data_IF_494721116312
#
_entry.id   IF_494721116312
#
_cell.length_a   1.000
_cell.length_b   1.000
_cell.length_c   1.000
_cell.angle_alpha   90.00
_cell.angle_beta   90.00
_cell.angle_gamma   90.00
#
_symmetry.space_group_name_H-M   'P 1'
#
loop_
_entity.id
_entity.type
_entity.pdbx_description
1 polymer ?
#
# COMPACT_ATOMS: atom_id res chain seq x y z
N UNK A 1 -4.04 29.57 -12.33
CA UNK A 1 -3.91 28.73 -11.05
C UNK A 1 -2.48 28.63 -10.26
N UNK A 2 -2.44 28.83 -8.89
CA UNK A 2 -1.72 29.17 -8.04
C UNK A 2 -0.35 27.69 -8.25
N UNK A 3 0.75 28.01 -8.56
CA UNK A 3 1.83 26.97 -8.76
C UNK A 3 1.79 25.89 -7.50
N UNK A 4 1.73 24.41 -7.88
CA UNK A 4 1.01 23.80 -6.66
C UNK A 4 2.83 23.74 -5.95
N UNK A 5 2.77 23.92 -4.64
CA UNK A 5 4.41 24.07 -4.18
C UNK A 5 4.71 22.80 -4.12
N UNK A 6 5.87 22.38 -4.28
CA UNK A 6 7.01 21.74 -4.68
C UNK A 6 7.26 20.85 -2.80
N UNK A 7 6.95 19.25 -3.30
CA UNK A 7 7.35 18.75 -1.94
C UNK A 7 8.11 17.58 -2.34
N UNK A 8 8.83 17.26 -1.74
CA UNK A 8 9.75 16.19 -1.84
C UNK A 8 9.61 14.73 -0.86
N UNK A 9 10.16 13.56 -0.85
CA UNK A 9 10.61 12.65 0.07
C UNK A 9 12.17 12.85 0.26
N UNK A 10 12.41 12.70 1.53
CA UNK A 10 14.10 13.08 2.43
C UNK A 10 14.41 12.23 3.05
N UNK A 11 13.39 11.36 3.37
CA UNK A 11 13.94 9.44 4.40
C UNK A 11 12.94 8.89 4.20
N UNK A 12 13.50 7.54 4.51
CA UNK A 12 12.23 6.10 3.51
C UNK A 12 13.24 5.39 4.77
N UNK A 13 12.09 4.15 5.58
CA UNK A 13 12.18 3.40 6.56
C UNK A 13 11.47 2.25 6.09
N UNK A 14 11.98 1.23 6.09
CA UNK A 14 11.06 0.11 6.03
C UNK A 14 11.74 -1.25 6.94
N UNK A 15 10.93 -2.09 7.56
CA UNK A 15 11.03 -3.34 8.09
C UNK A 15 11.05 -4.58 7.27
N UNK A 16 11.24 -5.68 7.30
CA UNK A 16 11.72 -6.63 6.24
C UNK A 16 10.21 -7.53 6.48
N UNK A 17 9.33 -7.84 5.44
CA UNK A 17 8.08 -8.09 5.54
C UNK A 17 8.17 -9.55 5.75
N UNK A 18 7.08 -10.52 6.76
CA UNK A 18 6.75 -11.58 6.68
C UNK A 18 6.33 -12.15 7.97
N UNK A 19 6.12 -13.05 8.24
CA UNK A 19 5.39 -13.60 9.69
C UNK A 19 6.17 -13.22 11.04
N UNK A 20 5.89 -12.05 11.43
CA UNK A 20 6.84 -11.51 12.55
C UNK A 20 5.84 -11.46 13.64
N UNK A 21 6.12 -12.96 13.99
CA UNK A 21 5.55 -13.01 15.69
C UNK A 21 6.26 -12.97 16.42
N UNK A 22 7.77 -12.71 16.54
CA UNK A 22 8.77 -12.16 17.51
C UNK A 22 8.80 -10.94 17.74
N UNK A 23 8.11 -9.88 16.95
CA UNK A 23 8.43 -8.10 17.01
C UNK A 23 6.72 -7.46 17.19
N UNK A 24 6.35 -6.60 18.34
CA UNK A 24 4.98 -6.77 18.56
C UNK A 24 4.94 -5.60 17.39
N UNK A 25 3.36 -5.35 17.30
CA UNK A 25 2.88 -4.06 16.52
C UNK A 25 4.01 -2.80 16.85
N UNK A 26 4.38 -2.32 17.75
CA UNK A 26 4.71 -0.94 18.26
C UNK A 26 6.19 -1.10 17.89
N UNK A 27 6.85 -2.24 17.48
CA UNK A 27 8.27 -2.21 17.61
C UNK A 27 8.30 -1.94 16.10
N UNK A 28 7.20 -2.67 15.30
CA UNK A 28 7.51 -3.21 13.37
C UNK A 28 7.71 -1.19 13.42
N UNK A 29 6.55 -0.52 14.06
CA UNK A 29 6.47 0.84 13.74
C UNK A 29 7.78 1.86 13.80
N UNK A 30 8.35 1.48 15.28
CA UNK A 30 9.47 2.56 15.84
C UNK A 30 10.65 2.27 14.62
N UNK A 31 11.01 0.67 14.37
CA UNK A 31 11.54 0.41 13.96
C UNK A 31 11.94 0.69 12.02
N UNK A 32 10.60 1.09 11.32
CA UNK A 32 10.61 1.81 10.14
C UNK A 32 10.63 3.29 10.15
N UNK A 33 10.10 4.01 11.72
CA UNK A 33 10.08 5.39 11.70
C UNK A 33 11.71 5.78 11.87
N UNK A 34 12.44 5.11 12.81
CA UNK A 34 13.59 5.17 13.26
C UNK A 34 14.66 5.02 11.86
N UNK A 35 14.77 4.02 11.11
CA UNK A 35 15.25 4.13 9.56
C UNK A 35 14.81 5.07 8.96
N UNK A 36 13.99 5.59 8.88
CA UNK A 36 13.40 6.69 7.95
C UNK A 36 14.01 8.35 8.78
N UNK A 37 14.54 8.26 9.43
CA UNK A 37 14.56 9.47 10.44
C UNK A 37 16.52 9.76 10.22
N UNK A 38 17.24 8.32 10.42
CA UNK A 38 18.53 7.94 10.28
C UNK A 38 18.67 7.79 9.40
N UNK A 39 17.79 7.69 7.66
CA UNK A 39 17.72 8.24 6.45
C UNK A 39 18.07 9.35 5.76
N UNK A 40 17.20 10.51 6.88
CA UNK A 40 16.88 11.70 6.32
C UNK A 40 18.25 12.42 7.58
N UNK A 41 18.61 11.82 8.49
CA UNK A 41 19.43 12.67 9.43
C UNK A 41 18.96 13.80 10.48
N UNK A 42 17.57 13.09 10.29
CA UNK A 42 16.28 14.53 11.52
C UNK A 42 16.55 13.44 12.76
N UNK A 43 15.76 14.04 13.81
CA UNK A 43 14.95 13.87 14.95
C UNK A 43 13.39 13.68 15.06
N UNK A 44 12.63 12.90 15.61
CA UNK A 44 11.67 13.41 15.60
C UNK A 44 10.94 14.64 16.29
N UNK A 45 11.50 15.45 17.06
CA UNK A 45 11.50 17.06 17.16
C UNK A 45 11.34 17.50 16.12
N UNK A 46 12.15 17.67 14.92
CA UNK A 46 12.25 18.23 13.37
C UNK A 46 10.92 17.48 12.88
N UNK A 47 10.27 16.96 13.45
CA UNK A 47 8.41 16.47 12.51
C UNK A 47 7.48 17.36 12.90
N UNK A 48 6.69 17.62 11.98
CA UNK A 48 5.80 18.33 12.75
C UNK A 48 4.48 18.09 12.65
N UNK A 49 4.22 17.15 12.11
CA UNK A 49 2.96 16.26 12.34
C UNK A 49 2.86 14.84 11.98
N UNK A 50 2.59 13.26 12.33
CA UNK A 50 2.24 12.01 11.61
C UNK A 50 0.79 11.94 11.08
N UNK A 51 1.00 11.46 9.48
CA UNK A 51 0.18 10.60 9.16
C UNK A 51 0.15 9.01 9.28
N UNK A 52 -0.74 7.97 10.00
CA UNK A 52 -0.39 6.84 10.31
C UNK A 52 -1.66 6.17 9.39
N UNK A 53 -1.45 4.83 9.21
CA UNK A 53 -2.25 4.23 8.45
C UNK A 53 -2.06 2.68 8.79
N UNK A 54 -3.27 1.89 9.19
CA UNK A 54 -3.54 0.75 8.87
C UNK A 54 -5.22 -0.15 9.07
N UNK A 55 -5.06 -1.24 8.29
CA UNK A 55 -6.33 -1.95 8.76
C UNK A 55 -7.46 -1.56 9.74
N UNK A 56 -8.36 -1.83 9.72
CA UNK A 56 -9.26 -1.33 10.57
C UNK A 56 -9.41 -2.40 11.84
N UNK A 57 -9.68 -1.69 13.60
CA UNK A 57 -9.70 -2.50 14.59
C UNK A 57 -9.60 -4.49 14.72
N UNK A 58 -10.99 -4.37 13.87
CA UNK A 58 -10.93 -6.16 13.96
C UNK A 58 -9.44 -7.09 13.95
N UNK A 59 -8.60 -6.83 12.93
CA UNK A 59 -7.29 -7.15 13.16
C UNK A 59 -6.49 -7.52 13.73
N UNK A 60 -6.81 -6.59 14.72
CA UNK A 60 -5.77 -6.02 16.31
C UNK A 60 -6.23 -6.32 17.20
N UNK A 61 -7.68 -6.77 17.10
CA UNK A 61 -8.56 -6.66 18.46
C UNK A 61 -8.48 -5.06 19.08
N UNK A 62 -8.20 -4.23 19.15
CA UNK A 62 -7.98 -3.08 19.62
C UNK A 62 -9.04 -1.89 18.43
N UNK A 63 -9.69 -0.96 18.99
CA UNK A 63 -10.61 -0.12 18.69
C UNK A 63 -9.68 0.93 17.75
N UNK A 64 -8.95 1.48 18.77
CA UNK A 64 -7.92 2.90 18.58
C UNK A 64 -6.85 2.35 18.59
N UNK A 65 -5.72 1.23 17.70
CA UNK A 65 -4.41 1.52 17.53
C UNK A 65 -3.59 2.24 17.66
N UNK A 66 -4.31 3.73 16.43
CA UNK A 66 -3.58 5.03 16.65
C UNK A 66 -2.98 5.22 17.53
N UNK A 67 -3.88 5.34 19.04
CA UNK A 67 -3.79 6.19 20.08
C UNK A 67 -2.29 5.98 20.76
N UNK A 68 -2.15 4.66 20.89
CA UNK A 68 -0.83 4.28 21.62
C UNK A 68 0.24 4.06 20.48
N UNK A 69 0.32 3.30 19.14
CA UNK A 69 1.22 3.19 18.59
C UNK A 69 1.49 3.68 17.64
N UNK A 70 0.65 4.82 17.23
CA UNK A 70 1.03 6.28 16.64
C UNK A 70 1.34 7.24 17.37
N UNK A 71 0.52 7.96 18.73
CA UNK A 71 1.59 8.51 19.50
C UNK A 71 2.86 8.16 20.24
N UNK A 72 2.96 6.79 20.51
CA UNK A 72 4.33 6.66 21.13
C UNK A 72 5.40 5.86 20.25
N UNK A 73 4.88 5.24 19.27
CA UNK A 73 6.11 3.99 18.13
C UNK A 73 6.26 5.31 17.26
N UNK A 74 5.20 6.21 16.49
CA UNK A 74 5.08 6.76 15.12
C UNK A 74 6.30 7.93 15.77
N UNK A 75 6.20 8.27 17.14
CA UNK A 75 6.47 9.81 17.96
C UNK A 75 5.56 10.73 17.34
N UNK A 76 4.25 10.55 17.24
CA UNK A 76 3.32 11.35 17.14
C UNK A 76 2.87 12.40 18.64
N UNK A 77 3.21 11.57 20.02
CA UNK A 77 3.35 12.71 20.95
C UNK A 77 3.44 14.03 21.13
N UNK A 78 2.22 14.81 21.13
CA UNK A 78 1.94 15.91 21.38
C UNK A 78 2.19 16.93 19.71
N UNK A 79 2.05 16.44 19.22
CA UNK A 79 2.01 16.09 17.57
C UNK A 79 0.53 16.02 17.09
N UNK A 80 0.09 16.86 15.80
CA UNK A 80 -1.16 16.46 14.90
C UNK A 80 -0.57 15.22 14.53
N UNK A 81 -1.63 14.62 14.39
CA UNK A 81 -1.83 12.90 14.40
C UNK A 81 -3.30 12.82 13.58
N UNK A 82 -3.28 12.00 12.30
CA UNK A 82 -4.12 11.90 11.69
C UNK A 82 -4.03 10.48 10.94
N UNK A 83 -4.90 9.84 11.75
CA UNK A 83 -4.99 8.04 10.84
C UNK A 83 -5.98 8.07 9.53
N UNK A 84 -5.16 7.10 8.82
CA UNK A 84 -6.16 7.23 7.38
C UNK A 84 -6.13 5.53 7.49
N UNK A 85 -7.76 5.05 7.09
CA UNK A 85 -8.09 3.47 6.50
C UNK A 85 -8.64 3.34 5.47
N UNK A 86 -8.02 2.97 4.03
CA UNK A 86 -8.85 3.02 3.07
C UNK A 86 -8.74 1.61 2.52
N UNK A 87 -8.79 0.13 2.92
CA UNK A 87 -8.61 -0.97 2.61
C UNK A 87 -7.13 -0.97 1.96
N UNK A 88 -7.04 -1.88 0.54
CA UNK A 88 -6.26 -2.01 0.44
C UNK A 88 -5.21 -1.03 -0.06
N UNK A 89 -5.81 0.36 -0.10
CA UNK A 89 -5.27 1.41 -0.94
C UNK A 89 -4.78 2.59 0.71
N UNK A 90 -4.77 2.09 1.52
CA UNK A 90 -4.38 2.86 2.78
C UNK A 90 -2.78 3.22 2.87
N UNK A 91 -1.84 2.27 2.71
CA UNK A 91 -0.50 2.99 2.04
C UNK A 91 -0.18 4.23 1.02
N UNK A 92 -0.99 4.19 0.16
CA UNK A 92 -0.56 5.38 -1.14
C UNK A 92 -1.82 6.18 -0.54
N UNK A 93 -2.59 6.41 0.28
CA UNK A 93 -3.50 7.07 1.18
C UNK A 93 -2.83 8.31 2.04
N UNK A 94 -1.99 7.08 2.88
CA UNK A 94 -0.91 7.94 4.34
C UNK A 94 -0.28 8.62 3.14
N UNK A 95 0.67 8.43 1.88
CA UNK A 95 1.85 8.92 1.57
C UNK A 95 1.26 10.18 0.72
N UNK A 96 0.05 9.89 0.13
CA UNK A 96 -1.09 11.38 -0.43
C UNK A 96 -1.25 12.29 0.40
N UNK A 97 -1.82 11.57 1.67
CA UNK A 97 -2.27 12.42 2.96
C UNK A 97 -1.17 13.49 3.40
N UNK A 98 0.02 12.61 3.32
CA UNK A 98 1.03 13.75 3.90
C UNK A 98 1.74 14.52 2.96
N UNK A 99 1.87 13.92 2.01
CA UNK A 99 2.06 14.87 0.66
C UNK A 99 1.15 16.54 0.73
N UNK A 100 -0.26 16.09 0.90
CA UNK A 100 -1.31 17.24 1.38
C UNK A 100 -0.70 18.38 2.21
N UNK A 101 -0.80 17.77 3.67
CA UNK A 101 -0.22 18.30 4.75
C UNK A 101 0.81 19.26 3.84
N UNK A 102 1.92 18.98 3.81
CA UNK A 102 3.04 19.61 3.49
C UNK A 102 2.86 20.44 2.19
N UNK A 103 1.98 20.43 1.14
CA UNK A 103 1.38 21.55 -0.12
C UNK A 103 0.58 22.45 0.82
N UNK A 104 -0.39 21.72 1.55
CA UNK A 104 -0.83 23.31 2.39
C UNK A 104 -0.08 24.37 2.43
N UNK A 105 1.03 23.90 2.76
CA UNK A 105 1.63 25.20 3.97
C UNK A 105 1.57 24.82 5.34
N UNK A 106 0.64 24.27 6.26
CA UNK A 106 0.60 24.25 7.67
C UNK A 106 1.70 23.33 7.84
N UNK A 107 2.81 22.44 7.27
CA UNK A 107 3.40 22.35 8.26
C UNK A 107 4.62 21.72 6.63
N UNK A 108 5.78 21.65 7.52
CA UNK A 108 6.90 21.78 6.48
C UNK A 108 7.70 20.25 6.33
N UNK A 109 7.62 19.63 7.54
CA UNK A 109 8.05 18.07 7.75
C UNK A 109 6.96 17.13 8.76
N UNK A 110 6.40 16.15 7.62
CA UNK A 110 5.63 15.11 7.84
C UNK A 110 6.15 13.54 7.56
N UNK A 111 5.10 13.26 8.80
CA UNK A 111 6.19 12.20 8.66
C UNK A 111 4.78 10.71 8.28
N UNK A 112 4.48 10.20 7.29
CA UNK A 112 4.00 8.96 6.59
C UNK A 112 4.32 7.80 7.23
N UNK A 113 3.07 7.06 8.02
CA UNK A 113 3.72 5.76 8.74
C UNK A 113 2.92 4.66 8.32
N UNK A 114 2.74 3.78 7.70
CA UNK A 114 1.99 2.53 7.15
C UNK A 114 2.76 1.26 8.25
N UNK A 115 1.73 0.61 8.44
CA UNK A 115 2.16 -0.64 9.53
C UNK A 115 0.55 -2.29 9.26
N UNK A 116 1.48 -2.80 9.08
CA UNK A 116 0.44 -3.95 9.63
C UNK A 116 0.77 -5.16 9.62
N UNK A 117 -0.13 -5.98 10.90
CA UNK A 117 0.31 -7.25 11.37
C UNK A 117 -0.60 -8.60 11.14
N UNK A 118 -0.76 -9.02 9.93
CA UNK A 118 -1.87 -9.76 9.70
C UNK A 118 -1.79 -11.03 10.16
N UNK A 119 -0.82 -11.48 10.62
CA UNK A 119 -0.60 -13.25 11.19
C UNK A 119 -1.17 -12.45 12.71
N UNK A 120 -1.47 -11.58 13.48
CA UNK A 120 -2.03 -11.48 14.57
C UNK A 120 -3.66 -12.04 14.48
N UNK A 121 -4.09 -11.77 13.27
CA UNK A 121 -5.85 -12.06 12.44
C UNK A 121 -6.12 -12.87 11.87
N UNK A 122 -6.89 -12.77 11.39
CA UNK A 122 -7.96 -13.62 9.83
C UNK A 122 -7.99 -12.57 8.95
N UNK A 123 -6.85 -12.54 7.80
CA UNK A 123 -6.60 -11.76 7.53
C UNK A 123 -7.94 -11.78 6.30
N UNK A 124 -8.47 -13.05 5.86
CA UNK A 124 -9.36 -12.95 4.68
C UNK A 124 -10.68 -12.78 5.57
N UNK A 125 -11.16 -12.73 6.52
CA UNK A 125 -12.28 -12.87 7.25
C UNK A 125 -12.74 -11.18 7.54
N UNK A 126 -10.82 -10.63 7.60
CA UNK A 126 -11.24 -9.27 8.01
C UNK A 126 -11.39 -8.50 6.45
N UNK A 127 -11.08 -8.57 5.37
CA UNK A 127 -10.90 -8.01 4.40
C UNK A 127 -12.97 -8.37 3.55
N UNK A 128 -13.24 -9.56 4.33
CA UNK A 128 -14.54 -9.64 3.95
C UNK A 128 -15.80 -8.11 4.75
N UNK A 129 -14.76 -8.06 6.02
CA UNK A 129 -15.96 -6.39 6.77
C UNK A 129 -15.64 -5.19 6.13
N UNK A 130 -15.35 -5.39 4.95
CA UNK A 130 -15.18 -3.55 4.13
C UNK A 130 -16.27 -4.12 2.83
N UNK A 131 -16.55 -5.14 3.16
CA UNK A 131 -17.83 -5.50 1.90
C UNK A 131 -19.24 -4.73 2.53
N UNK A 132 -20.22 -4.27 2.06
CA UNK A 132 -21.65 -4.20 2.51
C UNK A 132 -22.22 -5.43 2.76
N UNK A 133 -22.67 -5.15 4.11
CA UNK A 133 -23.40 -6.52 4.93
C UNK A 133 -24.26 -7.22 4.64
N UNK A 134 -25.67 -7.05 3.86
CA UNK A 134 -26.29 -7.47 3.37
C UNK A 134 -26.65 -8.15 2.04
N UNK A 135 -25.63 -7.62 1.06
CA UNK A 135 -25.73 -8.15 -0.23
C UNK A 135 -24.16 -8.77 -0.80
N UNK A 136 -23.10 -7.90 -0.58
CA UNK A 136 -21.71 -7.90 -0.61
C UNK A 136 -20.75 -9.17 0.54
N UNK A 137 -21.18 -9.66 1.89
CA UNK A 137 -20.37 -10.02 2.62
C UNK A 137 -20.73 -11.67 2.53
N UNK A 138 -22.04 -12.18 2.04
CA UNK A 138 -22.92 -13.22 1.72
C UNK A 138 -21.66 -13.98 0.43
N UNK A 139 -21.51 -13.30 -0.29
CA UNK A 139 -21.11 -13.45 -1.64
C UNK A 139 -19.64 -13.37 -1.34
N UNK A 140 -18.89 -12.67 -0.45
CA UNK A 140 -17.11 -12.58 -0.67
C UNK A 140 -16.36 -13.57 -0.20
N UNK A 141 -15.75 -14.28 -1.41
CA UNK A 141 -14.99 -15.18 -0.92
C UNK A 141 -13.29 -14.69 -0.46
N UNK A 142 -13.31 -13.50 -0.13
CA UNK A 142 -12.08 -12.52 0.32
C UNK A 142 -11.18 -11.96 -1.09
N UNK A 143 -10.12 -11.39 -0.97
CA UNK A 143 -9.33 -11.40 -2.21
C UNK A 143 -9.14 -12.06 -3.25
N UNK A 144 -8.73 -12.77 -3.16
CA UNK A 144 -8.51 -13.88 -3.99
C UNK A 144 -10.12 -14.29 -5.58
N UNK A 145 -11.28 -14.27 -4.18
CA UNK A 145 -12.45 -14.56 -5.08
C UNK A 145 -12.36 -13.45 -6.13
N UNK A 146 -12.67 -12.17 -5.77
CA UNK A 146 -12.71 -10.63 -6.28
C UNK A 146 -12.07 -10.84 -7.25
N UNK A 147 -10.40 -10.82 -7.81
CA UNK A 147 -9.61 -11.38 -8.37
C UNK A 147 -9.85 -12.36 -9.83
N UNK A 148 -10.52 -13.89 -9.17
CA UNK A 148 -10.85 -14.76 -9.69
C UNK A 148 -12.00 -13.79 -10.70
N UNK A 149 -13.04 -13.44 -9.88
CA UNK A 149 -14.70 -12.89 -11.09
C UNK A 149 -13.87 -11.88 -12.13
N UNK A 150 -12.72 -10.65 -12.00
CA UNK A 150 -12.49 -10.26 -12.92
C UNK A 150 -11.77 -10.91 -13.77
N UNK A 151 -11.15 -11.91 -13.55
CA UNK A 151 -9.84 -12.87 -14.29
C UNK A 151 -11.32 -13.47 -15.39
N UNK A 152 -12.68 -14.20 -14.92
CA UNK A 152 -12.93 -14.78 -15.55
C UNK A 152 -13.71 -13.66 -16.13
N UNK A 153 -14.35 -12.59 -15.97
CA UNK A 153 -14.51 -11.23 -17.05
C UNK A 153 -14.16 -11.34 -17.53
N UNK A 154 -12.46 -11.46 -17.87
CA UNK A 154 -11.64 -10.23 -18.95
C UNK A 154 -11.47 -11.51 -20.08
N UNK A 155 -11.35 -13.11 -19.49
CA UNK A 155 -11.06 -14.31 -20.77
C UNK A 155 -12.77 -14.05 -21.27
N UNK A 156 -13.84 -13.69 -20.90
CA UNK A 156 -15.12 -13.58 -21.55
C UNK A 156 -15.24 -12.16 -22.40
N UNK A 157 -15.21 -11.47 -22.24
CA UNK A 157 -15.43 -9.97 -22.53
C UNK A 157 -14.19 -9.94 -23.95
N UNK A 158 -12.89 -10.38 -23.85
CA UNK A 158 -11.95 -10.41 -24.82
C UNK A 158 -11.50 -11.80 -25.68
N UNK A 159 -12.31 -12.71 -25.00
CA UNK A 159 -12.38 -14.03 -25.77
C UNK A 159 -11.02 -14.72 -25.77
N UNK A 160 -10.07 -14.51 -24.47
CA UNK A 160 -9.43 -15.43 -24.46
C UNK A 160 -9.41 -16.60 -23.61
N UNK A 161 -8.46 -17.67 -24.19
CA UNK A 161 -8.61 -19.03 -23.62
C UNK A 161 -8.03 -18.81 -22.14
N UNK A 162 -8.70 -19.89 -21.10
CA UNK A 162 -7.88 -19.84 -19.76
C UNK A 162 -6.31 -20.26 -19.55
N UNK A 163 -5.83 -21.19 -20.64
CA UNK A 163 -4.92 -21.38 -21.19
C UNK A 163 -3.90 -19.84 -21.42
N UNK A 164 -4.27 -19.11 -22.01
CA UNK A 164 -3.43 -17.87 -22.51
C UNK A 164 -3.32 -17.11 -21.45
N UNK A 165 -4.50 -17.07 -20.51
CA UNK A 165 -4.45 -16.08 -19.14
C UNK A 165 -3.43 -16.23 -18.29
N UNK A 166 -3.73 -17.95 -18.34
CA UNK A 166 -2.96 -18.20 -17.04
C UNK A 166 -1.16 -18.63 -17.29
N UNK A 167 -1.05 -18.39 -18.34
CA UNK A 167 0.31 -18.91 -19.31
C UNK A 167 1.16 -17.18 -19.10
N UNK A 168 0.06 -16.61 -19.32
CA UNK A 168 0.50 -14.66 -18.91
C UNK A 168 0.61 -14.65 -17.48
N UNK A 169 -0.09 -15.03 -16.84
CA UNK A 169 0.21 -15.30 -14.66
C UNK A 169 1.06 -15.51 -14.47
N UNK A 170 1.38 -16.85 -15.16
CA UNK A 170 2.56 -17.27 -14.46
C UNK A 170 3.61 -17.01 -14.89
N UNK A 171 3.79 -16.27 -16.03
CA UNK A 171 5.32 -15.74 -16.63
C UNK A 171 5.48 -14.30 -15.37
N UNK A 172 4.25 -13.59 -15.12
CA UNK A 172 4.46 -12.47 -14.06
C UNK A 172 4.64 -12.90 -12.96
N UNK A 173 4.35 -13.97 -12.61
CA UNK A 173 4.63 -14.73 -11.24
C UNK A 173 6.03 -15.05 -10.98
N UNK A 174 7.08 -15.96 -12.12
CA UNK A 174 8.22 -15.74 -11.81
C UNK A 174 9.12 -15.06 -11.96
N UNK A 175 8.35 -13.82 -13.04
CA UNK A 175 9.34 -12.69 -13.18
C UNK A 175 9.23 -11.97 -11.52
N UNK A 176 8.46 -11.99 -10.83
CA UNK A 176 7.94 -11.22 -9.56
C UNK A 176 9.07 -11.70 -8.35
N UNK A 177 8.81 -13.32 -8.21
CA UNK A 177 9.97 -14.42 -7.58
C UNK A 177 10.89 -13.79 -7.49
N UNK A 178 11.58 -13.90 -8.99
CA UNK A 178 12.81 -13.84 -9.37
C UNK A 178 13.38 -12.25 -8.95
N UNK A 179 12.40 -11.42 -9.13
CA UNK A 179 12.58 -9.44 -9.05
C UNK A 179 12.87 -10.01 -7.17
N UNK A 180 12.07 -11.02 -6.37
CA UNK A 180 12.20 -11.03 -5.03
C UNK A 180 13.64 -11.02 -4.08
N UNK A 181 14.15 -12.04 -4.82
CA UNK A 181 15.35 -12.66 -4.67
C UNK A 181 16.56 -12.00 -4.20
N UNK A 182 16.69 -10.45 -4.72
CA UNK A 182 17.43 -9.80 -4.46
C UNK A 182 16.90 -8.43 -3.64
N UNK A 183 15.40 -8.55 -3.49
CA UNK A 183 14.97 -7.61 -2.52
C UNK A 183 15.09 -7.91 -0.61
N UNK A 184 15.68 -7.37 -0.39
CA UNK A 184 16.48 -7.58 0.88
C UNK A 184 14.89 -7.65 2.22
N UNK A 185 14.15 -6.85 1.90
CA UNK A 185 12.94 -6.53 2.55
C UNK A 185 11.84 -8.05 2.14
N UNK A 186 11.56 -8.11 0.89
CA UNK A 186 10.70 -9.31 0.61
C UNK A 186 10.26 -10.80 0.89
N UNK A 187 9.09 -10.94 1.63
CA UNK A 187 9.01 -12.29 2.45
C UNK A 187 9.30 -12.95 1.99
N UNK A 188 8.67 -14.07 0.90
CA UNK A 188 9.18 -14.71 -0.06
C UNK A 188 10.49 -14.69 -1.26
N UNK A 189 11.49 -15.61 -0.94
CA UNK A 189 12.36 -15.72 -1.36
C UNK A 189 12.91 -17.21 -1.93
N UNK A 190 12.12 -17.58 -3.40
CA UNK A 190 12.09 -18.29 -3.62
C UNK A 190 12.02 -18.38 -5.43
N UNK A 191 13.12 -19.44 -5.96
CA UNK A 191 12.96 -19.22 -7.26
C UNK A 191 11.81 -20.62 -7.97
N UNK A 192 11.05 -19.72 -9.07
CA UNK A 192 10.13 -20.86 -9.11
C UNK A 192 10.06 -20.45 -10.83
N UNK A 193 8.92 -21.91 -10.90
CA UNK A 193 9.20 -22.12 -12.73
C UNK A 193 7.61 -21.59 -13.27
N UNK A 194 7.65 -21.32 -14.34
CA UNK A 194 6.39 -21.54 -14.86
C UNK A 194 5.18 -23.02 -14.42
N UNK A 195 5.95 -24.02 -14.70
CA UNK A 195 4.91 -25.24 -14.01
C UNK A 195 4.83 -25.31 -12.85
N UNK A 196 5.57 -24.99 -11.72
CA UNK A 196 5.39 -24.69 -10.26
C UNK A 196 3.94 -23.75 -10.21
N UNK A 197 4.20 -22.77 -11.18
CA UNK A 197 3.03 -21.58 -10.73
C UNK A 197 1.84 -22.63 -11.23
N UNK A 198 1.81 -23.16 -12.67
CA UNK A 198 0.14 -23.44 -13.65
C UNK A 198 0.12 -25.10 -12.71
N UNK A 199 0.79 -25.87 -12.09
CA UNK A 199 0.55 -27.01 -11.21
C UNK A 199 0.23 -26.63 -9.66
N UNK A 200 0.53 -25.41 -8.94
CA UNK A 200 -0.21 -25.11 -8.16
C UNK A 200 -1.44 -25.13 -7.53
N UNK A 201 -1.91 -25.33 -5.83
CA UNK A 201 -3.51 -25.52 -6.00
C UNK A 201 -4.05 -24.07 -6.22
N UNK A 202 -5.14 -24.38 -6.79
CA UNK A 202 -6.36 -23.49 -6.82
C UNK A 202 -6.94 -23.07 -5.50
N UNK A 203 -7.18 -21.83 -5.21
CA UNK A 203 -7.47 -21.37 -4.66
C UNK A 203 -8.83 -20.59 -4.74
N UNK A 204 -8.78 -19.81 -5.71
CA UNK A 204 -10.45 -19.39 -6.18
C UNK A 204 -10.13 -19.74 -7.69
N UNK A 205 -10.81 -20.39 -8.89
CA UNK A 205 -10.54 -20.77 -10.38
C UNK A 205 -10.97 -19.32 -10.86
N UNK A 206 -9.70 -19.00 -12.04
CA UNK A 206 -8.54 -19.81 -11.87
C UNK A 206 -7.55 -19.45 -11.88
N UNK A 207 -7.30 -18.37 -10.09
CA UNK A 207 -6.19 -18.24 -9.03
C UNK A 207 -6.04 -19.43 -8.69
N UNK A 208 -4.54 -19.63 -8.45
CA UNK A 208 -3.59 -20.43 -8.08
C UNK A 208 -3.03 -19.47 -6.75
N UNK A 209 -2.25 -20.77 -5.93
CA UNK A 209 -1.48 -20.24 -4.91
C UNK A 209 -0.24 -19.34 -4.86
N UNK A 210 0.24 -19.59 -6.68
CA UNK A 210 1.45 -18.91 -6.42
C UNK A 210 1.45 -17.68 -7.13
N UNK A 211 -0.11 -17.31 -7.68
CA UNK A 211 -0.24 -16.05 -8.42
C UNK A 211 -0.85 -14.88 -6.85
N UNK A 212 -1.02 -15.63 -5.76
CA UNK A 212 -1.09 -14.59 -5.14
C UNK A 212 -0.26 -14.30 -3.87
N UNK A 213 0.05 -12.78 -3.71
CA UNK A 213 0.68 -12.23 -2.65
C UNK A 213 0.47 -13.10 -1.68
N UNK A 214 1.92 -13.42 -0.14
CA UNK A 214 1.55 -13.56 0.87
C UNK A 214 0.39 -12.77 1.70
N UNK A 215 0.17 -13.45 2.95
CA UNK A 215 0.16 -12.64 4.09
C UNK A 215 1.05 -11.62 4.76
N UNK A 216 1.33 -10.95 5.14
CA UNK A 216 2.82 -10.37 5.69
C UNK A 216 2.79 -9.16 6.53
N UNK A 217 3.36 -9.27 7.90
CA UNK A 217 3.74 -7.96 8.99
C UNK A 217 4.63 -7.37 8.31
N UNK A 218 4.95 -6.30 8.70
CA UNK A 218 5.54 -4.93 8.21
C UNK A 218 5.07 -3.95 8.40
N UNK A 219 6.39 -3.18 8.61
CA UNK A 219 5.79 -1.22 8.49
C UNK A 219 6.99 -0.62 7.72
N UNK A 220 5.95 0.26 7.23
CA UNK A 220 7.02 1.50 6.33
C UNK A 220 6.77 2.96 6.60
N UNK A 221 7.92 3.55 6.44
CA UNK A 221 8.02 5.28 6.84
C UNK A 221 8.26 6.12 6.02
N UNK A 222 7.53 6.80 5.61
CA UNK A 222 8.58 8.07 4.50
C UNK A 222 8.00 9.46 5.16
N UNK A 223 9.27 10.23 4.96
CA UNK A 223 9.23 11.88 5.21
C UNK A 223 9.10 12.58 4.32
N UNK A 224 8.27 13.59 4.21
CA UNK A 224 7.75 14.42 3.36
C UNK A 224 8.39 15.93 3.73
N UNK A 225 8.92 16.60 2.63
CA UNK A 225 9.73 17.92 3.52
C UNK A 225 8.99 18.87 2.12
N UNK A 226 8.69 20.09 2.58
CA UNK A 226 8.29 21.16 1.65
C UNK A 226 10.10 22.13 1.00
N UNK A 227 10.03 22.44 -0.18
CA UNK A 227 10.49 22.64 -0.99
C UNK A 227 12.16 23.19 -0.29
N UNK A 228 11.86 24.05 0.78
CA UNK A 228 12.55 24.76 1.41
C UNK A 228 13.52 23.77 2.82
N UNK A 229 12.49 23.07 3.11
CA UNK A 229 13.27 21.96 4.80
C UNK A 229 13.93 20.99 3.32
N UNK A 230 13.42 20.72 2.27
CA UNK A 230 14.05 19.19 1.79
C UNK A 230 15.01 19.94 1.58
N UNK A 231 15.72 20.84 0.52
CA UNK A 231 17.23 21.57 0.20
C UNK A 231 18.13 21.65 1.51
N UNK A 232 17.56 21.70 2.77
CA UNK A 232 18.11 22.02 4.38
C UNK A 232 18.78 20.95 4.46
N UNK A 233 17.83 19.96 4.38
CA UNK A 233 18.12 18.10 4.66
C UNK A 233 19.05 17.52 4.15
N UNK A 234 18.38 17.27 3.03
CA UNK A 234 19.59 16.80 1.60
C UNK A 234 19.78 17.70 0.36
N UNK A 235 20.68 17.69 0.03
CA UNK A 235 21.43 17.73 -1.43
C UNK A 235 20.82 16.90 -2.60
N UNK A 236 20.08 15.82 -2.22
CA UNK A 236 19.14 14.59 -3.78
C UNK A 236 18.10 14.31 -3.11
N UNK A 237 17.15 15.64 -2.61
CA UNK A 237 15.54 15.37 -2.65
C UNK A 237 15.15 14.80 -3.77
N UNK A 238 14.01 13.75 -3.39
CA UNK A 238 13.06 13.02 -4.60
C UNK A 238 11.86 13.97 -4.54
N UNK A 239 11.60 14.35 -5.12
CA UNK A 239 10.52 15.24 -6.12
C UNK A 239 9.46 14.80 -6.13
N UNK A 240 8.23 14.85 -5.58
CA UNK A 240 6.88 14.13 -6.05
C UNK A 240 6.24 15.43 -6.71
N UNK A 241 6.47 14.52 -8.59
CA UNK A 241 5.63 15.46 -9.51
C UNK A 241 4.63 15.24 -10.15
N UNK A 242 4.13 14.27 -9.37
CA UNK A 242 2.75 13.94 -10.25
C UNK A 242 2.01 13.26 -9.23
N UNK A 243 0.45 13.18 -8.68
CA UNK A 243 -0.27 13.02 -7.64
C UNK A 243 -1.41 12.47 -8.33
N UNK A 244 -2.38 11.43 -7.88
CA UNK A 244 -3.47 10.81 -8.64
C UNK A 244 -4.41 9.85 -7.73
N UNK A 245 -5.38 10.40 -7.54
CA UNK A 245 -6.20 8.99 -6.82
C UNK A 245 -7.92 9.16 -7.47
N UNK A 246 -8.92 8.42 -7.10
CA UNK A 246 -9.94 8.03 -7.94
C UNK A 246 -10.22 6.91 -7.33
N UNK A 247 -11.57 6.81 -6.27
CA UNK A 247 -12.08 5.61 -5.86
C UNK A 247 -12.96 5.03 -7.43
N UNK A 248 -13.30 3.73 -7.13
CA UNK A 248 -14.21 2.95 -8.39
C UNK A 248 -15.25 2.96 -7.43
N UNK A 249 -16.76 2.67 -8.28
CA UNK A 249 -17.79 2.38 -7.57
C UNK A 249 -18.06 0.94 -6.89
N UNK A 250 -18.93 1.28 -5.50
CA UNK A 250 -18.59 0.26 -4.57
C UNK A 250 -19.48 -1.05 -5.10
N UNK A 251 -20.29 -0.72 -5.65
CA UNK A 251 -20.96 -2.04 -6.49
C UNK A 251 -20.36 -2.40 -6.83
N UNK A 252 -20.25 -4.24 -6.69
CA UNK A 252 -19.84 -5.60 -7.94
C UNK A 252 -20.02 -5.34 -9.14
N UNK A 253 -21.90 -4.73 -9.06
CA UNK A 253 -22.71 -4.85 -10.24
C UNK A 253 -22.43 -3.59 -11.07
N UNK A 254 -21.61 -2.61 -10.82
CA UNK A 254 -21.85 -1.47 -11.26
C UNK A 254 -20.38 -1.51 -12.28
N UNK A 255 -19.24 -1.48 -11.41
CA UNK A 255 -17.81 -1.52 -12.00
C UNK A 255 -17.74 -2.41 -12.85
N UNK A 256 -16.95 -1.66 -13.93
CA UNK A 256 -16.44 -2.52 -15.01
C UNK A 256 -15.47 -3.55 -14.42
N UNK A 257 -15.42 -4.57 -14.33
CA UNK A 257 -14.30 -5.35 -13.63
C UNK A 257 -13.00 -5.95 -14.66
N UNK A 258 -13.22 -4.90 -16.27
CA UNK A 258 -12.09 -4.97 -17.20
C UNK A 258 -11.42 -4.08 -17.01
N UNK A 259 -12.11 -3.25 -17.31
CA UNK A 259 -10.87 -1.77 -17.02
C UNK A 259 -11.48 -0.90 -16.29
N UNK A 260 -10.09 -0.40 -15.37
CA UNK A 260 -10.39 0.05 -14.04
C UNK A 260 -10.16 1.69 -14.42
N UNK A 261 -11.99 2.19 -14.51
CA UNK A 261 -11.78 3.56 -15.01
C UNK A 261 -11.22 4.19 -13.40
N UNK A 262 -10.86 4.08 -12.61
CA UNK A 262 -10.54 4.26 -11.10
C UNK A 262 -8.43 4.73 -11.29
N UNK A 263 -8.18 3.53 -12.28
CA UNK A 263 -6.73 3.43 -12.01
C UNK A 263 -6.62 4.21 -13.15
N UNK A 264 -7.21 4.54 -14.40
CA UNK A 264 -7.05 5.39 -15.71
C UNK A 264 -7.09 6.83 -15.05
N UNK A 265 -8.02 7.09 -14.45
CA UNK A 265 -8.41 8.54 -13.85
C UNK A 265 -7.02 9.21 -12.96
N UNK A 266 -6.95 8.12 -12.42
CA UNK A 266 -5.71 8.29 -11.01
C UNK A 266 -4.43 8.76 -11.91
N UNK A 267 -4.48 7.57 -12.87
CA UNK A 267 -2.78 8.18 -13.95
C UNK A 267 -2.94 9.23 -14.22
N UNK A 268 -4.19 9.02 -15.31
CA UNK A 268 -4.70 10.66 -15.53
C UNK A 268 -3.79 12.01 -14.97
N UNK A 269 -4.35 12.28 -13.85
CA UNK A 269 -4.63 13.20 -12.92
C UNK A 269 -3.23 13.61 -12.68
N UNK A 270 -2.28 12.17 -12.11
CA UNK A 270 -0.61 11.80 -11.88
C UNK A 270 0.17 12.48 -13.16
N UNK A 271 -0.34 12.15 -13.73
CA UNK A 271 0.78 12.81 -15.55
C UNK A 271 0.71 14.23 -15.74
N UNK A 272 -1.01 14.26 -15.54
CA UNK A 272 -1.60 16.10 -15.88
C UNK A 272 -0.13 16.61 -15.00
N UNK A 273 -0.68 16.27 -13.71
CA UNK A 273 0.15 17.16 -13.15
C UNK A 273 1.72 17.50 -13.02
N UNK A 274 2.62 15.86 -13.09
CA UNK A 274 3.78 16.07 -13.82
C UNK A 274 3.90 16.65 -14.95
N UNK A 275 3.74 16.95 -16.00
CA UNK A 275 3.40 16.66 -17.42
C UNK A 275 3.89 15.94 -18.47
N UNK A 276 4.13 15.25 -17.80
CA UNK A 276 4.20 13.78 -18.63
C UNK A 276 3.01 13.27 -19.84
N UNK A 277 3.00 13.66 -20.94
CA UNK A 277 2.19 13.76 -22.13
C UNK A 277 2.56 11.79 -22.67
N UNK A 278 3.42 10.98 -22.26
CA UNK A 278 3.61 9.61 -22.93
C UNK A 278 4.41 9.59 -21.71
N UNK A 279 4.10 8.17 -20.69
CA UNK A 279 4.25 7.60 -19.74
C UNK A 279 5.04 6.46 -20.30
#
# INVERSE_FOLDING_TARGET
MAETPRVAIVGIGQTEHGKRRDTSFPELVYTAVRRALDDAGLTIDEIDAVVNGSMPAPMEGVNAPHLYWGNDSAGAGMKPLIRIATCGSTGISVAQSAFYHVASGLFDVVLAVGAEKQYEGEPQGVMRTVRERFFLIPFSAGAPGTFAMQSNEYMHHYGHTEEEVRMAAAELSVRNHTDALDNPYAHIKIKISVDDVLNSRIICYPVRLLDVCPSSDGACAVIFASENKARQITDTPVWVKGLGYCGEEYWLGDSDKVVWQSAIRAARAAYGMAGIKNP
#
